data_IF_149486759220
#
_entry.id   IF_149486759220
#
_cell.length_a   1.000
_cell.length_b   1.000
_cell.length_c   1.000
_cell.angle_alpha   90.00
_cell.angle_beta   90.00
_cell.angle_gamma   90.00
#
_symmetry.space_group_name_H-M   'P 1'
#
loop_
_entity.id
_entity.type
_entity.pdbx_description
1 polymer ?
#
# COMPACT_ATOMS: atom_id res chain seq x y z
N UNK A 1 -10.88 -0.08 31.67
CA UNK A 1 -10.14 0.64 30.84
C UNK A 1 -11.00 0.70 29.30
N UNK A 2 -11.31 1.76 29.04
CA UNK A 2 -11.97 2.07 27.76
C UNK A 2 -10.77 1.87 26.35
N UNK A 3 -11.10 0.98 25.59
CA UNK A 3 -9.65 0.91 24.03
C UNK A 3 -9.99 2.03 23.23
N UNK A 4 -9.79 3.03 22.94
CA UNK A 4 -10.06 3.73 21.92
C UNK A 4 -10.67 3.47 20.67
N UNK A 5 -11.54 3.76 20.11
CA UNK A 5 -11.92 3.21 19.13
C UNK A 5 -11.26 3.36 17.45
N UNK A 6 -10.90 1.84 16.97
CA UNK A 6 -10.50 1.87 15.45
C UNK A 6 -10.16 2.95 15.07
N UNK A 7 -9.39 3.69 14.41
CA UNK A 7 -9.76 4.83 13.13
C UNK A 7 -9.86 4.51 11.78
N UNK A 8 -9.43 3.07 12.02
CA UNK A 8 -9.76 2.43 10.47
C UNK A 8 -11.03 1.22 10.53
N UNK A 9 -11.39 0.96 9.82
CA UNK A 9 -12.84 -0.36 9.55
C UNK A 9 -11.99 -1.04 8.52
N UNK A 10 -12.37 -2.30 8.84
CA UNK A 10 -12.02 -3.72 8.28
C UNK A 10 -12.40 -3.90 6.87
N UNK A 11 -13.66 -3.00 6.44
CA UNK A 11 -13.70 -2.74 5.09
C UNK A 11 -12.20 -1.76 4.15
N UNK A 12 -12.61 -1.08 4.99
CA UNK A 12 -11.09 0.09 4.46
C UNK A 12 -9.51 -0.53 4.15
N UNK A 13 -9.51 -1.06 5.17
CA UNK A 13 -8.43 -2.46 5.23
C UNK A 13 -8.22 -3.55 4.10
N UNK A 14 -9.44 -3.67 4.20
CA UNK A 14 -9.54 -4.83 2.89
C UNK A 14 -9.52 -4.52 1.41
N UNK A 15 -10.17 -3.12 1.15
CA UNK A 15 -10.11 -2.40 -0.08
C UNK A 15 -8.98 -2.10 -0.42
N UNK A 16 -8.03 -1.73 0.75
CA UNK A 16 -6.53 -1.03 0.24
C UNK A 16 -6.13 -2.15 -0.37
N UNK A 17 -5.76 -3.62 0.62
CA UNK A 17 -4.94 -4.46 -0.15
C UNK A 17 -5.75 -5.03 -1.04
N UNK A 18 -6.95 -5.32 -1.80
CA UNK A 18 -7.48 -5.81 -2.88
C UNK A 18 -6.55 -4.67 -3.87
N UNK A 19 -6.53 -3.49 -3.63
CA UNK A 19 -6.02 -2.68 -4.96
C UNK A 19 -5.01 -2.94 -4.56
N UNK A 20 -3.67 -3.33 -4.05
CA UNK A 20 -2.76 -3.76 -4.11
C UNK A 20 -2.52 -5.03 -5.01
N UNK A 21 -3.29 -5.91 -4.54
CA UNK A 21 -3.38 -7.62 -5.52
C UNK A 21 -3.76 -6.76 -7.14
N UNK A 22 -4.92 -5.94 -7.00
CA UNK A 22 -5.58 -5.79 -9.08
C UNK A 22 -4.54 -5.08 -9.36
N UNK A 23 -3.41 -4.58 -8.87
CA UNK A 23 -2.45 -3.60 -9.99
C UNK A 23 -1.47 -4.79 -9.82
N UNK A 24 -1.64 -5.85 -9.38
CA UNK A 24 -0.58 -7.16 -9.47
C UNK A 24 0.96 -6.81 -8.64
N UNK A 25 0.64 -5.85 -7.71
CA UNK A 25 2.05 -5.68 -6.72
C UNK A 25 1.77 -6.39 -5.64
N UNK A 26 2.94 -7.04 -5.22
CA UNK A 26 2.89 -8.22 -4.12
C UNK A 26 3.26 -7.65 -2.68
N UNK A 27 2.26 -7.82 -1.70
CA UNK A 27 2.13 -7.45 -0.06
C UNK A 27 3.39 -8.18 0.36
N UNK A 28 3.70 -7.68 1.36
CA UNK A 28 4.56 -8.19 1.91
C UNK A 28 4.74 -8.05 3.41
N UNK A 29 4.00 -7.01 3.50
CA UNK A 29 3.34 -6.28 5.33
C UNK A 29 2.97 -5.49 5.22
N UNK A 30 1.74 -5.41 6.34
CA UNK A 30 1.03 -3.86 6.67
C UNK A 30 0.83 -3.57 7.80
N UNK A 31 1.23 -2.46 8.31
CA UNK A 31 1.58 -1.71 9.45
C UNK A 31 0.40 -0.62 9.67
N UNK A 32 -0.28 -0.59 10.67
CA UNK A 32 -1.53 0.62 10.68
C UNK A 32 -1.08 1.09 12.69
N UNK A 33 -0.54 2.26 12.36
CA UNK A 33 -0.48 3.50 13.57
C UNK A 33 -1.66 3.53 13.88
N UNK A 34 -1.37 3.82 15.03
CA UNK A 34 -2.64 4.43 16.34
C UNK A 34 -3.46 5.81 16.20
N UNK A 35 -2.85 6.73 15.06
CA UNK A 35 -3.45 7.87 13.66
C UNK A 35 -4.45 7.02 13.13
N UNK A 36 -4.51 6.22 12.31
CA UNK A 36 -5.10 5.47 11.42
C UNK A 36 -4.12 5.31 10.47
N UNK A 37 -3.01 6.11 10.40
CA UNK A 37 -2.04 5.89 9.28
C UNK A 37 -1.53 4.35 8.84
N UNK A 38 -2.15 4.09 7.68
CA UNK A 38 -1.52 2.60 6.70
C UNK A 38 -0.50 2.62 6.01
N UNK A 39 0.71 1.58 6.50
CA UNK A 39 1.80 1.73 5.61
C UNK A 39 1.59 0.05 4.73
N UNK A 40 1.46 -0.05 3.64
CA UNK A 40 1.73 -1.19 3.02
C UNK A 40 3.11 -1.51 2.29
N UNK A 41 3.85 -2.65 2.77
CA UNK A 41 5.25 -2.62 2.10
C UNK A 41 4.88 -3.65 1.15
N UNK A 42 5.16 -3.36 -0.01
CA UNK A 42 5.38 -4.67 -1.08
C UNK A 42 7.19 -4.73 -1.60
N UNK A 43 7.17 -5.85 -2.17
CA UNK A 43 8.49 -6.18 -2.66
C UNK A 43 8.52 -5.05 -4.08
N UNK A 44 9.69 -4.79 -4.09
CA UNK A 44 10.08 -3.99 -5.20
C UNK A 44 9.78 -4.73 -6.78
N UNK A 45 8.29 -4.77 -7.29
CA UNK A 45 7.84 -4.93 -8.63
C UNK A 45 9.12 -3.76 -8.95
N UNK A 46 10.53 -3.83 -9.77
CA UNK A 46 11.25 -2.74 -10.52
C UNK A 46 10.83 -1.79 -11.64
N UNK A 47 10.43 -1.11 -10.52
CA UNK A 47 9.66 0.60 -11.33
C UNK A 47 10.71 0.36 -12.71
N UNK A 48 9.92 0.15 -13.87
CA UNK A 48 10.59 -0.03 -14.82
C UNK A 48 10.66 1.83 -15.22
N UNK A 49 11.28 2.35 -14.75
CA UNK A 49 11.80 3.75 -15.65
C UNK A 49 12.25 2.88 -17.24
N UNK A 50 11.26 2.83 -18.07
CA UNK A 50 11.15 2.26 -18.87
C UNK A 50 11.13 4.16 -19.80
N UNK A 51 12.88 3.86 -19.42
CA UNK A 51 13.29 4.47 -20.96
C UNK A 51 12.64 5.28 -21.60
N UNK A 52 12.72 7.00 -21.24
CA UNK A 52 12.13 7.64 -22.35
C UNK A 52 12.61 7.84 -23.55
N UNK A 53 11.82 7.34 -24.60
CA UNK A 53 12.63 7.64 -25.96
C UNK A 53 12.99 9.20 -26.20
N UNK A 54 12.48 9.87 -25.53
CA UNK A 54 12.48 11.30 -25.61
C UNK A 54 13.67 12.32 -24.57
N UNK A 55 14.36 11.20 -23.99
CA UNK A 55 15.12 11.59 -23.06
C UNK A 55 16.56 11.37 -23.08
N UNK A 56 16.53 10.97 -24.77
CA UNK A 56 18.66 10.92 -25.47
C UNK A 56 18.49 12.34 -26.17
N UNK A 57 20.23 12.53 -25.29
CA UNK A 57 20.33 13.77 -26.29
C UNK A 57 20.94 13.51 -27.78
#
# INVERSE_FOLDING_TARGET
MAMPRATLTQSELTRYLKAYRDAGIPVVRSEISRDGKVVIYSTEKQTDEVNNPWDRP
#
